data_IF_885657302753
#
_entry.id   IF_885657302753
#
_cell.length_a   1.000
_cell.length_b   1.000
_cell.length_c   1.000
_cell.angle_alpha   90.00
_cell.angle_beta   90.00
_cell.angle_gamma   90.00
#
_symmetry.space_group_name_H-M   'P 1'
#
loop_
_entity.id
_entity.type
_entity.pdbx_description
1 polymer ?
#
# COMPACT_ATOMS: atom_id res chain seq x y z
N UNK A 1 9.74 5.12 -18.55
CA UNK A 1 8.05 5.94 -18.48
C UNK A 1 8.31 6.65 -19.95
N UNK A 2 8.96 7.45 -20.13
CA UNK A 2 9.41 8.39 -21.26
C UNK A 2 8.82 7.66 -22.42
N UNK A 3 10.10 6.51 -22.74
CA UNK A 3 9.75 5.74 -24.40
C UNK A 3 8.55 5.11 -24.35
N UNK A 4 7.54 4.83 -23.63
CA UNK A 4 6.11 4.11 -24.40
C UNK A 4 4.97 5.60 -24.30
N UNK A 5 5.20 6.95 -23.50
CA UNK A 5 4.21 8.04 -23.67
C UNK A 5 4.12 8.84 -25.21
N UNK A 6 5.37 8.52 -25.89
CA UNK A 6 5.38 8.91 -27.03
C UNK A 6 4.68 8.41 -27.96
N UNK A 7 4.14 6.85 -28.06
CA UNK A 7 3.66 6.12 -28.55
C UNK A 7 2.28 5.93 -28.51
N UNK A 8 1.58 6.48 -27.74
CA UNK A 8 0.20 5.92 -26.96
C UNK A 8 -0.70 7.30 -27.13
N UNK A 9 -1.51 7.44 -27.38
CA UNK A 9 -3.33 8.03 -27.38
C UNK A 9 -3.00 9.13 -25.93
N UNK A 10 -3.15 10.03 -26.08
CA UNK A 10 -3.43 10.40 -24.92
C UNK A 10 -4.41 10.07 -23.86
N UNK A 11 -5.64 10.07 -24.27
CA UNK A 11 -6.57 9.47 -23.32
C UNK A 11 -6.19 7.90 -22.99
N UNK A 12 -5.25 7.11 -23.39
CA UNK A 12 -5.16 6.17 -23.14
C UNK A 12 -3.53 6.40 -22.20
N UNK A 13 -3.14 7.39 -22.14
CA UNK A 13 -1.61 7.81 -21.42
C UNK A 13 -2.04 7.63 -19.83
N UNK A 14 -3.30 8.77 -19.47
CA UNK A 14 -3.64 9.16 -18.04
C UNK A 14 -4.34 8.04 -17.46
N UNK A 15 -5.10 6.89 -18.42
CA UNK A 15 -5.50 5.99 -17.84
C UNK A 15 -4.78 5.36 -17.21
N UNK A 16 -3.64 4.67 -18.05
CA UNK A 16 -2.39 3.94 -17.63
C UNK A 16 -1.57 4.66 -16.92
N UNK A 17 -1.69 5.94 -16.35
CA UNK A 17 -0.91 6.61 -15.39
C UNK A 17 -1.09 6.75 -14.14
N UNK A 18 -2.75 6.23 -14.23
CA UNK A 18 -3.56 6.39 -12.96
C UNK A 18 -3.61 4.88 -12.22
N UNK A 19 -3.68 3.87 -13.28
CA UNK A 19 -3.54 2.60 -13.06
C UNK A 19 -2.40 1.92 -12.49
N UNK A 20 -1.23 2.81 -13.23
CA UNK A 20 0.53 2.19 -12.00
C UNK A 20 0.44 3.13 -11.25
N UNK A 21 -0.37 4.18 -10.75
CA UNK A 21 -0.60 4.81 -9.54
C UNK A 21 -1.16 3.77 -8.45
N UNK A 22 -2.44 3.08 -9.03
CA UNK A 22 -2.95 2.36 -8.38
C UNK A 22 -2.39 1.48 -7.83
N UNK A 23 -1.65 0.74 -9.09
CA UNK A 23 -0.78 -0.85 -8.66
C UNK A 23 0.56 -0.17 -8.02
N UNK A 24 1.30 0.83 -7.88
CA UNK A 24 1.99 1.07 -6.88
C UNK A 24 1.81 1.36 -5.91
N UNK A 25 0.60 1.86 -5.26
CA UNK A 25 -0.34 1.75 -4.05
C UNK A 25 -0.74 0.43 -3.27
N UNK A 26 -1.06 -0.07 -4.19
CA UNK A 26 -1.24 -1.39 -3.24
C UNK A 26 -0.62 -2.11 -3.14
N UNK A 27 0.64 -2.22 -4.36
CA UNK A 27 2.12 -2.36 -3.68
C UNK A 27 2.57 -2.07 -1.98
N UNK A 28 2.55 -0.70 -2.27
CA UNK A 28 3.07 -0.32 -0.85
C UNK A 28 2.06 -0.53 0.22
N UNK A 29 0.91 -0.23 0.31
CA UNK A 29 -0.02 -0.85 1.47
C UNK A 29 0.20 -2.47 1.46
N UNK A 30 0.88 -3.88 0.86
CA UNK A 30 1.33 -4.67 0.84
C UNK A 30 2.25 -5.07 1.49
N UNK A 31 3.37 -3.70 1.30
CA UNK A 31 4.57 -4.31 2.09
C UNK A 31 4.42 -4.16 3.46
N UNK A 32 3.45 -3.89 3.83
CA UNK A 32 3.34 -3.63 5.87
C UNK A 32 3.25 -5.28 6.25
N UNK A 33 3.02 -6.08 5.24
CA UNK A 33 3.09 -7.82 6.02
C UNK A 33 4.50 -8.59 5.79
N UNK A 34 5.38 -7.89 5.47
CA UNK A 34 7.03 -8.17 6.00
C UNK A 34 7.26 -8.41 6.74
N UNK A 35 7.44 -9.91 7.36
CA UNK A 35 7.49 -10.33 8.68
C UNK A 35 8.74 -9.98 9.48
N UNK A 36 8.29 -9.20 10.27
CA UNK A 36 9.71 -8.60 10.82
C UNK A 36 9.87 -7.10 10.57
N UNK A 37 9.50 -6.48 9.97
CA UNK A 37 9.42 -5.22 10.47
C UNK A 37 7.96 -4.54 11.23
N UNK A 38 8.61 -3.86 12.56
CA UNK A 38 7.94 -3.41 13.47
C UNK A 38 7.92 -1.65 13.28
N UNK A 39 7.11 -1.26 13.43
CA UNK A 39 6.92 0.26 13.35
C UNK A 39 6.93 0.76 15.27
N UNK A 40 8.44 1.09 15.51
CA UNK A 40 8.54 1.76 16.84
C UNK A 40 8.41 3.07 16.69
N UNK A 41 7.63 3.85 17.71
CA UNK A 41 6.75 5.31 17.69
C UNK A 41 8.24 5.72 17.96
N UNK A 42 9.34 5.29 18.19
CA UNK A 42 11.10 6.10 18.50
C UNK A 42 11.70 5.64 16.73
N UNK A 43 11.35 5.30 15.96
CA UNK A 43 11.72 4.96 14.81
C UNK A 43 11.08 6.35 14.15
N UNK A 44 11.65 6.87 13.04
CA UNK A 44 11.14 8.10 12.23
C UNK A 44 10.56 7.43 10.94
N UNK A 45 9.23 6.34 11.18
CA UNK A 45 8.87 5.50 10.15
C UNK A 45 8.00 6.98 9.40
N UNK A 46 7.55 7.43 10.13
CA UNK A 46 6.11 8.70 9.57
C UNK A 46 6.73 9.35 8.69
N UNK A 47 8.32 10.13 9.10
CA UNK A 47 9.09 10.53 7.95
C UNK A 47 9.37 9.98 6.88
N UNK A 48 9.91 9.10 6.88
CA UNK A 48 10.03 7.97 5.58
C UNK A 48 8.57 8.19 4.96
N UNK A 49 7.26 7.88 5.22
CA UNK A 49 6.72 7.40 4.79
C UNK A 49 5.61 8.84 3.84
N UNK A 50 6.37 9.97 4.66
CA UNK A 50 5.93 11.01 4.27
C UNK A 50 6.87 11.36 3.10
N UNK A 51 8.52 10.97 3.06
CA UNK A 51 9.24 11.30 2.21
C UNK A 51 8.78 10.60 0.88
N UNK A 52 8.59 9.32 0.81
CA UNK A 52 7.73 8.91 0.05
C UNK A 52 7.33 8.74 -0.43
N UNK A 53 6.08 9.53 -0.15
CA UNK A 53 4.63 10.13 -0.57
C UNK A 53 5.49 11.43 -1.49
N UNK A 54 6.16 12.17 -0.88
CA UNK A 54 6.37 13.48 -1.24
C UNK A 54 7.42 13.02 -2.90
N UNK A 55 8.27 11.93 -2.66
CA UNK A 55 8.82 11.80 -4.02
C UNK A 55 7.90 11.10 -4.93
N UNK A 56 6.56 10.41 -4.62
CA UNK A 56 5.83 10.01 -5.69
C UNK A 56 4.78 11.24 -6.03
N UNK A 57 4.64 12.36 -5.04
CA UNK A 57 4.02 13.31 -5.85
C UNK A 57 4.81 14.12 -7.01
N UNK A 58 6.07 14.23 -6.61
CA UNK A 58 7.17 14.77 -7.30
C UNK A 58 7.29 14.04 -8.66
N UNK A 59 7.02 12.74 -8.84
CA UNK A 59 7.11 12.20 -10.00
C UNK A 59 6.08 12.38 -10.55
N UNK A 60 4.40 12.15 -10.10
CA UNK A 60 3.12 12.48 -10.70
C UNK A 60 2.83 13.52 -11.00
N UNK A 61 3.23 14.49 -10.30
CA UNK A 61 2.86 15.79 -10.96
C UNK A 61 3.61 16.15 -12.13
N UNK A 62 4.53 15.27 -13.28
CA UNK A 62 4.85 15.62 -14.36
C UNK A 62 3.40 15.51 -14.99
N UNK A 63 2.45 14.70 -14.17
CA UNK A 63 0.97 14.08 -15.88
C UNK A 63 -0.33 14.92 -14.57
N UNK A 64 -0.05 16.58 -14.70
CA UNK A 64 -1.44 17.03 -13.93
C UNK A 64 -2.23 16.96 -13.87
N UNK A 65 -3.27 15.95 -14.87
CA UNK A 65 -4.50 16.07 -14.84
C UNK A 65 -4.66 14.79 -14.30
N UNK A 66 -4.03 13.40 -14.41
CA UNK A 66 -4.16 12.32 -13.69
C UNK A 66 -3.76 12.99 -12.20
N UNK A 67 -3.12 13.62 -11.97
CA UNK A 67 -2.11 14.00 -10.34
C UNK A 67 -3.19 14.57 -9.66
N UNK A 68 -3.93 15.31 -10.27
CA UNK A 68 -4.68 16.43 -9.31
C UNK A 68 -6.14 15.89 -9.21
N UNK A 69 -6.90 15.17 -10.31
CA UNK A 69 -7.99 14.28 -10.13
C UNK A 69 -8.39 13.71 -9.37
N UNK A 70 -7.62 12.31 -9.40
CA UNK A 70 -7.50 11.26 -9.01
C UNK A 70 -6.00 10.69 -7.99
N UNK A 71 -4.95 10.62 -8.44
CA UNK A 71 -3.52 10.43 -7.86
C UNK A 71 -3.64 10.54 -6.18
N UNK A 72 -3.65 12.24 -6.15
CA UNK A 72 -3.42 12.67 -5.23
C UNK A 72 -4.44 12.64 -3.84
N UNK A 73 -5.92 12.60 -4.16
CA UNK A 73 -7.14 11.90 -2.86
C UNK A 73 -6.58 10.68 -2.58
N UNK A 74 -6.43 9.17 -3.57
CA UNK A 74 -5.47 8.07 -3.19
C UNK A 74 -5.13 8.11 -2.25
N UNK A 75 -3.72 8.51 -3.08
CA UNK A 75 -2.43 8.28 -1.74
C UNK A 75 -2.80 8.70 -0.27
N UNK A 76 -3.79 10.15 0.12
CA UNK A 76 -3.68 10.16 1.35
C UNK A 76 -4.20 8.90 2.28
N UNK A 77 -4.73 7.97 1.59
CA UNK A 77 -4.07 6.29 1.69
C UNK A 77 -3.55 5.64 2.76
N UNK A 78 -2.22 6.60 3.46
CA UNK A 78 -1.53 5.69 4.02
C UNK A 78 -1.25 6.06 5.43
N UNK A 79 -1.82 7.18 5.81
CA UNK A 79 -1.27 7.87 7.56
C UNK A 79 -1.89 7.30 8.59
N UNK A 80 -3.31 6.76 8.66
CA UNK A 80 -4.09 6.86 9.53
C UNK A 80 -4.18 5.66 10.30
N UNK A 81 -3.85 4.66 10.17
CA UNK A 81 -3.81 3.22 11.67
C UNK A 81 -1.97 3.12 12.58
N UNK A 82 -1.27 3.93 11.78
CA UNK A 82 -0.54 3.78 12.43
C UNK A 82 -0.09 4.58 13.27
N UNK A 83 -0.23 5.76 13.10
CA UNK A 83 -0.52 6.86 13.82
C UNK A 83 -1.40 6.78 14.83
N UNK A 84 -2.44 6.28 14.80
CA UNK A 84 -3.43 6.09 15.65
C UNK A 84 -3.32 5.75 17.33
N UNK A 85 -3.64 6.61 18.25
CA UNK A 85 -3.32 6.33 19.84
C UNK A 85 -4.22 4.72 20.49
N UNK A 86 -3.66 3.94 20.93
CA UNK A 86 -3.76 2.61 21.12
C UNK A 86 -5.10 2.58 21.35
N UNK A 87 -5.74 3.52 22.35
CA UNK A 87 -7.38 3.86 22.70
C UNK A 87 -8.25 4.32 21.48
N UNK A 88 -7.53 5.13 20.29
CA UNK A 88 -8.85 5.04 19.36
C UNK A 88 -8.39 4.29 18.45
N UNK A 89 -7.91 3.11 17.94
CA UNK A 89 -7.86 2.67 16.63
C UNK A 89 -8.80 2.21 16.74
N UNK A 90 -9.62 1.85 17.40
CA UNK A 90 -11.37 1.66 17.12
C UNK A 90 -12.19 2.41 16.25
N UNK A 91 -12.01 3.45 16.78
CA UNK A 91 -12.74 5.09 16.07
C UNK A 91 -12.26 5.42 14.78
N UNK A 92 -11.03 5.07 14.88
CA UNK A 92 -10.02 5.15 13.33
C UNK A 92 -10.63 4.18 12.30
N UNK A 93 -10.45 3.18 13.14
CA UNK A 93 -10.95 1.89 11.93
C UNK A 93 -12.59 2.24 11.63
N UNK A 94 -13.49 2.79 12.39
CA UNK A 94 -14.75 2.80 11.93
C UNK A 94 -14.94 4.01 10.81
N UNK A 95 -14.38 5.03 11.21
CA UNK A 95 -14.11 6.01 10.09
C UNK A 95 -13.89 5.69 8.90
N UNK A 96 -12.10 4.84 9.32
CA UNK A 96 -11.81 4.04 7.84
C UNK A 96 -13.18 3.46 6.95
N UNK A 97 -13.53 2.07 7.44
CA UNK A 97 -14.25 1.76 7.56
C UNK A 97 -15.62 1.81 7.10
N UNK A 98 -16.04 3.17 7.20
CA UNK A 98 -17.13 4.25 6.27
C UNK A 98 -16.89 4.65 4.97
N UNK A 99 -16.00 5.35 5.11
CA UNK A 99 -15.20 6.27 3.54
C UNK A 99 -14.59 4.96 2.81
N UNK A 100 -14.03 3.97 2.87
CA UNK A 100 -13.64 2.69 2.36
C UNK A 100 -14.83 1.50 3.05
N UNK A 101 -16.00 1.15 2.32
CA UNK A 101 -16.61 -0.07 3.28
C UNK A 101 -16.21 -1.26 2.34
N UNK A 102 -15.11 -1.14 1.34
CA UNK A 102 -14.80 -2.43 0.67
C UNK A 102 -13.19 -2.41 1.54
N UNK A 103 -12.66 -1.78 2.53
CA UNK A 103 -11.42 -1.90 3.40
C UNK A 103 -11.75 -3.51 4.09
N UNK A 104 -10.30 -4.28 3.74
CA UNK A 104 -10.06 -5.57 3.76
C UNK A 104 -9.24 -5.67 5.42
N UNK A 105 -10.30 -6.29 6.26
CA UNK A 105 -10.14 -6.84 7.79
C UNK A 105 -8.85 -7.45 7.94
N UNK A 106 -7.93 -7.97 6.97
CA UNK A 106 -7.23 -8.93 6.79
C UNK A 106 -5.63 -8.21 6.51
N UNK A 107 -6.16 -6.79 6.23
CA UNK A 107 -4.72 -5.53 5.48
C UNK A 107 -4.69 -5.14 6.93
N UNK A 108 -5.59 -4.90 7.55
CA UNK A 108 -5.99 -4.31 8.90
C UNK A 108 -5.47 -5.00 9.96
N UNK A 109 -5.47 -6.36 10.28
CA UNK A 109 -4.67 -6.96 10.91
C UNK A 109 -2.94 -7.02 10.66
N UNK A 110 -2.73 -6.81 9.58
CA UNK A 110 -1.41 -6.75 9.32
C UNK A 110 -0.78 -5.30 9.85
N UNK A 111 -1.45 -4.47 9.88
CA UNK A 111 -1.27 -3.03 10.24
C UNK A 111 -1.15 -3.17 11.44
N UNK A 112 -1.85 -3.42 12.54
CA UNK A 112 -2.14 -3.52 13.76
C UNK A 112 -1.00 -4.30 14.03
N UNK A 113 -0.66 -5.81 13.51
CA UNK A 113 0.93 -6.68 14.17
C UNK A 113 2.12 -5.72 13.69
N UNK A 114 1.96 -4.63 12.58
CA UNK A 114 2.93 -4.32 12.39
C UNK A 114 3.50 -3.33 13.61
N UNK A 115 2.54 -2.94 14.39
CA UNK A 115 2.90 -2.08 15.47
C UNK A 115 3.77 -2.51 16.90
N UNK A 116 4.56 -1.86 17.19
CA UNK A 116 5.52 -1.73 18.64
C UNK A 116 4.28 -1.87 19.77
N UNK A 117 3.28 -1.12 20.18
CA UNK A 117 2.77 -1.72 21.21
C UNK A 117 1.22 -2.42 21.15
N UNK A 118 1.52 -3.22 19.75
CA UNK A 118 0.91 -4.70 19.71
C UNK A 118 -0.12 -5.70 20.68
N UNK A 119 -1.02 -5.84 20.76
CA UNK A 119 -1.80 -6.35 21.62
C UNK A 119 -2.82 -7.39 21.17
N UNK A 120 -3.11 -8.77 21.31
CA UNK A 120 -4.10 -9.50 20.86
C UNK A 120 -5.00 -8.69 21.04
N UNK A 121 -5.67 -8.17 22.04
CA UNK A 121 -7.10 -7.01 21.96
C UNK A 121 -7.21 -6.51 21.10
N UNK A 122 -6.51 -5.62 20.40
CA UNK A 122 -6.59 -5.05 20.04
C UNK A 122 -7.66 -5.17 18.76
N UNK A 123 -7.02 -6.70 18.01
CA UNK A 123 -7.31 -7.07 16.96
C UNK A 123 -8.63 -7.70 17.49
N UNK A 124 -9.21 -8.24 18.32
CA UNK A 124 -10.48 -8.51 18.61
C UNK A 124 -11.52 -7.15 18.76
N UNK A 125 -10.82 -6.09 19.21
CA UNK A 125 -11.77 -5.05 19.23
C UNK A 125 -11.78 -4.44 17.92
N UNK A 126 -11.13 -4.43 17.34
CA UNK A 126 -11.61 -4.16 15.46
C UNK A 126 -12.48 -5.10 15.10
N UNK A 127 -12.22 -6.21 15.52
CA UNK A 127 -12.77 -7.51 14.87
C UNK A 127 -14.40 -7.59 15.03
N UNK A 128 -14.84 -7.07 16.51
CA UNK A 128 -16.22 -6.86 17.21
C UNK A 128 -16.73 -5.84 16.61
N UNK A 129 -16.28 -4.76 16.64
CA UNK A 129 -16.25 -3.63 15.90
C UNK A 129 -16.94 -3.53 14.16
N UNK A 130 -16.53 -4.46 13.62
CA UNK A 130 -16.53 -4.86 11.77
C UNK A 130 -17.73 -5.69 11.89
N UNK A 131 -17.96 -6.48 12.98
CA UNK A 131 -19.40 -7.67 13.04
C UNK A 131 -20.40 -6.43 13.30
N UNK A 132 -20.44 -5.76 13.93
CA UNK A 132 -20.99 -4.60 14.54
C UNK A 132 -21.73 -3.25 13.23
N UNK A 133 -20.90 -3.07 12.90
CA UNK A 133 -21.09 -1.99 11.59
C UNK A 133 -21.21 -2.28 10.69
N UNK A 134 -22.34 -2.05 10.05
CA UNK A 134 -23.15 -1.73 8.39
C UNK A 134 -22.53 -0.76 7.68
N UNK A 135 -22.58 -0.85 6.81
CA UNK A 135 -21.92 0.08 5.51
C UNK A 135 -22.29 -0.46 4.43
N UNK A 136 -22.98 1.02 4.01
CA UNK A 136 -23.53 0.70 2.56
C UNK A 136 -22.46 0.42 2.02
N UNK A 137 -23.02 -0.10 0.98
CA UNK A 137 -21.63 -0.31 -0.22
C UNK A 137 -21.86 0.34 -1.45
N UNK A 138 -20.69 1.08 -1.50
CA UNK A 138 -20.61 1.99 -3.09
C UNK A 138 -20.15 1.56 -4.10
N UNK A 139 -19.59 2.07 -4.85
CA UNK A 139 -18.01 1.64 -6.41
C UNK A 139 -17.15 1.06 -5.29
N UNK A 140 -16.16 0.21 -6.05
CA UNK A 140 -15.47 -0.91 -5.51
C UNK A 140 -14.09 0.53 -5.35
N UNK A 141 -13.10 0.66 -4.59
CA UNK A 141 -12.41 1.02 -4.22
C UNK A 141 -10.71 0.36 -4.14
N UNK A 142 -9.82 1.49 -4.34
CA UNK A 142 -8.55 0.26 -4.06
C UNK A 142 -8.14 -0.62 -3.19
N UNK A 143 -9.25 -0.28 -1.89
CA UNK A 143 -8.78 -1.20 -0.59
C UNK A 143 -9.33 -2.63 -0.81
N UNK A 144 -10.44 -2.89 -1.62
CA UNK A 144 -10.75 -4.16 -2.24
C UNK A 144 -10.01 -5.19 -3.18
N UNK A 145 -8.93 -4.20 -3.63
CA UNK A 145 -7.67 -4.52 -4.46
C UNK A 145 -6.34 -5.17 -3.25
N UNK A 146 -6.15 -4.64 -2.09
CA UNK A 146 -5.25 -4.88 -0.77
C UNK A 146 -5.91 -6.48 -0.30
N UNK A 147 -6.30 -7.22 -0.73
CA UNK A 147 -6.51 -8.49 -0.92
C UNK A 147 -5.45 -9.31 -1.02
N UNK A 148 -4.69 -10.20 -0.83
CA UNK A 148 -3.74 -11.13 -1.06
C UNK A 148 -3.85 -12.08 -1.74
N UNK A 149 -4.96 -12.40 -2.98
CA UNK A 149 -6.05 -13.38 -3.56
C UNK A 149 -4.60 -13.56 -4.78
N UNK A 150 -3.46 -12.62 -4.86
CA UNK A 150 -2.65 -12.76 -6.05
C UNK A 150 -1.30 -12.59 -5.44
N UNK A 151 -1.21 -13.63 -4.31
CA UNK A 151 0.42 -13.80 -4.09
C UNK A 151 1.13 -14.66 -4.63
N UNK A 152 0.81 -15.15 -5.88
CA UNK A 152 1.28 -15.85 -7.42
C UNK A 152 2.41 -14.91 -7.30
N UNK A 153 2.65 -13.42 -7.74
CA UNK A 153 3.40 -12.60 -8.27
C UNK A 153 4.80 -12.35 -6.88
N UNK A 154 4.12 -11.90 -5.77
CA UNK A 154 4.67 -11.71 -4.87
C UNK A 154 5.96 -12.92 -4.17
N UNK A 155 4.97 -13.85 -4.33
CA UNK A 155 6.10 -15.52 -4.06
C UNK A 155 7.01 -15.25 -5.55
N UNK A 156 6.71 -14.84 -6.42
CA UNK A 156 7.69 -15.09 -7.16
C UNK A 156 8.79 -14.40 -7.43
N UNK A 157 8.66 -12.49 -6.50
CA UNK A 157 9.21 -11.69 -6.37
C UNK A 157 10.30 -12.19 -5.53
N UNK A 158 9.59 -12.53 -4.26
CA UNK A 158 10.50 -12.92 -2.75
C UNK A 158 11.25 -14.33 -3.62
N UNK A 159 11.09 -15.04 -3.91
CA UNK A 159 11.82 -16.39 -4.37
C UNK A 159 13.24 -15.69 -5.36
N UNK A 160 13.09 -14.49 -6.14
CA UNK A 160 14.00 -13.76 -6.54
C UNK A 160 15.60 -13.44 -5.52
N UNK A 161 15.27 -12.87 -4.81
CA UNK A 161 16.32 -12.50 -3.47
C UNK A 161 17.09 -13.67 -2.89
N UNK A 162 16.53 -15.40 -3.04
CA UNK A 162 16.96 -16.29 -2.42
C UNK A 162 17.67 -16.47 -3.67
N UNK A 163 17.70 -16.60 -5.13
CA UNK A 163 18.36 -16.96 -6.15
C UNK A 163 19.36 -16.00 -6.87
N UNK A 164 19.59 -14.65 -5.71
CA UNK A 164 20.94 -14.01 -6.13
C UNK A 164 22.05 -14.09 -5.25
N UNK A 165 22.07 -14.89 -4.24
CA UNK A 165 22.98 -15.59 -3.39
C UNK A 165 23.25 -16.76 -3.62
N UNK A 166 23.11 -17.71 -4.84
CA UNK A 166 23.24 -18.78 -5.63
C UNK A 166 23.71 -18.97 -6.88
N UNK A 167 24.31 -17.35 -7.35
CA UNK A 167 25.08 -17.38 -9.00
C UNK A 167 26.27 -17.95 -8.54
N UNK A 168 27.00 -18.98 -8.86
CA UNK A 168 28.25 -18.55 -9.05
C UNK A 168 29.11 -17.66 -9.74
N UNK A 169 30.40 -17.07 -9.52
CA UNK A 169 30.85 -16.14 -10.28
C UNK A 169 31.21 -16.31 -11.43
N UNK A 170 30.96 -17.02 -12.27
CA UNK A 170 31.62 -17.95 -13.16
C UNK A 170 30.77 -17.25 -14.63
N UNK A 171 29.99 -16.25 -14.84
CA UNK A 171 29.19 -15.41 -15.77
C UNK A 171 29.32 -14.05 -15.89
N UNK A 172 30.35 -12.93 -15.07
CA UNK A 172 30.62 -12.17 -15.39
C UNK A 172 31.61 -11.98 -16.34
N UNK A 173 32.24 -11.40 -17.37
CA UNK A 173 33.40 -11.41 -18.27
C UNK A 173 33.04 -12.65 -19.51
N UNK A 174 32.46 -12.49 -20.45
CA UNK A 174 32.80 -12.84 -21.89
C UNK A 174 31.58 -11.78 -22.52
N UNK A 175 32.20 -10.61 -23.14
CA UNK A 175 31.69 -9.81 -24.55
C UNK A 175 31.19 -10.14 -24.86
N UNK A 176 30.17 -9.21 -25.54
CA UNK A 176 29.71 -8.35 -26.75
C UNK A 176 28.99 -7.65 -26.64
#
# INVERSE_FOLDING_TARGET
>A
MTDYLSMIHPSLRDILIEELSDELLVHYLLCIRNRGAKFRRQDPFTEKFKDDILTLFAFFQQYPESFASTIKDRWRLVDWLLEAEKGEVVNVYEGFKREYWDLNLSWVEAVLRSRDDFERSMVSAVKAKAAELSVERGAETIMGRSIGDDWSLLDYLGQREHYIAGIPDAYMWSTV
#
